data_IF_014335916212
#
_entry.id   IF_014335916212
#
_cell.length_a   1.000
_cell.length_b   1.000
_cell.length_c   1.000
_cell.angle_alpha   90.00
_cell.angle_beta   90.00
_cell.angle_gamma   90.00
#
_symmetry.space_group_name_H-M   'P 1'
#
loop_
_entity.id
_entity.type
_entity.pdbx_description
1 polymer ?
#
# COMPACT_ATOMS: atom_id res chain seq x y z
N UNK A 1 -50.76 -22.56 -19.56
CA UNK A 1 -49.61 -23.32 -19.40
C UNK A 1 -50.41 -24.72 -18.31
N UNK A 2 -49.84 -26.40 -18.65
CA UNK A 2 -50.12 -27.12 -17.79
C UNK A 2 -49.13 -27.67 -16.69
N UNK A 3 -49.50 -28.16 -15.71
CA UNK A 3 -48.80 -28.60 -14.50
C UNK A 3 -47.64 -29.56 -15.33
N UNK A 4 -46.85 -29.15 -14.80
CA UNK A 4 -45.47 -29.88 -15.26
C UNK A 4 -45.26 -31.35 -14.65
N UNK A 5 -46.18 -31.37 -12.81
CA UNK A 5 -46.09 -32.45 -12.34
C UNK A 5 -47.51 -33.00 -12.49
N UNK A 6 -47.86 -33.67 -13.09
CA UNK A 6 -49.76 -34.41 -12.99
C UNK A 6 -50.59 -35.00 -12.21
N UNK A 7 -49.15 -36.06 -11.34
CA UNK A 7 -49.55 -36.75 -10.79
C UNK A 7 -48.77 -36.78 -9.02
N UNK A 8 -48.31 -35.02 -9.00
CA UNK A 8 -48.55 -34.63 -7.38
C UNK A 8 -48.31 -33.34 -7.50
N UNK A 9 -49.08 -32.99 -6.42
CA UNK A 9 -50.23 -31.80 -6.52
C UNK A 9 -48.77 -30.68 -5.60
N UNK A 10 -48.78 -29.50 -6.73
CA UNK A 10 -47.92 -28.62 -6.36
C UNK A 10 -48.01 -27.54 -6.44
N UNK A 11 -46.78 -26.56 -5.57
CA UNK A 11 -47.41 -25.09 -5.39
C UNK A 11 -46.39 -23.78 -6.57
N UNK A 12 -45.29 -24.88 -6.72
CA UNK A 12 -44.56 -24.03 -8.17
C UNK A 12 -44.84 -23.26 -8.75
N UNK A 13 -44.05 -21.83 -9.34
CA UNK A 13 -44.83 -20.67 -9.66
C UNK A 13 -43.48 -20.12 -10.93
N UNK A 14 -42.12 -20.74 -10.47
CA UNK A 14 -41.27 -20.18 -11.48
C UNK A 14 -40.73 -21.23 -12.47
N UNK A 15 -40.29 -21.82 -12.14
CA UNK A 15 -39.43 -23.36 -12.78
C UNK A 15 -40.55 -24.17 -13.58
N UNK A 16 -41.13 -25.11 -12.50
CA UNK A 16 -41.74 -26.51 -12.91
C UNK A 16 -43.30 -25.90 -11.90
N UNK A 17 -43.85 -25.31 -13.05
CA UNK A 17 -45.72 -25.09 -13.28
C UNK A 17 -46.21 -25.99 -12.04
N UNK A 18 -46.68 -26.05 -10.85
CA UNK A 18 -47.47 -27.13 -10.33
C UNK A 18 -46.96 -28.47 -10.24
N UNK A 19 -45.71 -28.28 -10.13
CA UNK A 19 -44.62 -29.02 -8.91
C UNK A 19 -44.14 -28.77 -7.38
N UNK A 20 -44.13 -29.85 -6.71
CA UNK A 20 -43.90 -29.43 -5.18
C UNK A 20 -42.79 -28.99 -5.37
N UNK A 21 -43.30 -27.73 -4.06
CA UNK A 21 -42.50 -26.60 -3.99
C UNK A 21 -42.27 -26.43 -1.99
N UNK A 22 -41.20 -27.31 -1.81
CA UNK A 22 -41.53 -27.20 -0.25
C UNK A 22 -41.71 -26.11 0.80
N UNK A 23 -40.55 -24.63 0.48
CA UNK A 23 -40.78 -24.02 1.14
C UNK A 23 -41.38 -22.55 0.79
N UNK A 24 -41.90 -22.75 -0.30
CA UNK A 24 -43.08 -21.60 -0.70
C UNK A 24 -42.32 -20.38 -1.54
N UNK A 25 -40.95 -20.82 -2.05
CA UNK A 25 -40.21 -19.67 -2.35
C UNK A 25 -40.69 -19.80 -4.47
N UNK A 26 -41.04 -20.30 -4.85
CA UNK A 26 -41.30 -20.90 -5.98
C UNK A 26 -40.90 -21.32 -7.00
N UNK A 27 -39.65 -22.16 -6.36
CA UNK A 27 -39.19 -22.81 -7.27
C UNK A 27 -39.38 -24.49 -6.81
N UNK A 28 -39.15 -25.16 -7.76
CA UNK A 28 -39.61 -26.69 -7.37
C UNK A 28 -38.48 -27.57 -6.52
N UNK A 29 -38.42 -28.49 -5.85
CA UNK A 29 -38.05 -29.22 -5.27
C UNK A 29 -37.35 -30.13 -6.21
N UNK A 30 -36.06 -30.68 -5.93
CA UNK A 30 -35.73 -31.37 -6.30
C UNK A 30 -35.69 -32.79 -7.01
N UNK A 31 -35.97 -33.51 -8.35
CA UNK A 31 -36.49 -34.78 -8.80
C UNK A 31 -35.46 -35.83 -9.58
N UNK A 32 -35.21 -36.95 -9.57
CA UNK A 32 -34.45 -38.04 -10.35
C UNK A 32 -34.21 -37.17 -11.67
N UNK A 33 -35.83 -36.60 -12.51
CA UNK A 33 -35.68 -36.54 -13.29
C UNK A 33 -34.89 -34.83 -14.19
N UNK A 34 -35.18 -34.02 -13.25
CA UNK A 34 -34.76 -32.26 -12.78
C UNK A 34 -34.10 -32.16 -11.64
N UNK A 35 -32.80 -32.67 -11.72
CA UNK A 35 -32.09 -32.67 -10.44
C UNK A 35 -31.81 -30.87 -9.81
N UNK A 36 -31.39 -30.76 -8.63
CA UNK A 36 -30.59 -29.50 -8.75
C UNK A 36 -29.38 -28.72 -8.87
N UNK A 37 -28.49 -27.88 -8.82
CA UNK A 37 -27.29 -28.05 -9.02
C UNK A 37 -26.30 -29.10 -8.32
N UNK A 38 -25.30 -29.15 -9.07
CA UNK A 38 -24.66 -28.50 -10.49
C UNK A 38 -25.11 -29.40 -11.71
N UNK A 39 -26.08 -30.29 -11.64
CA UNK A 39 -26.79 -30.90 -13.42
C UNK A 39 -27.82 -30.32 -13.56
N UNK A 40 -28.46 -30.04 -12.46
CA UNK A 40 -29.83 -28.91 -13.26
C UNK A 40 -29.99 -27.84 -12.46
N UNK A 41 -31.41 -27.34 -12.94
CA UNK A 41 -31.78 -25.95 -12.16
C UNK A 41 -33.19 -25.94 -11.43
N UNK A 42 -33.28 -27.29 -10.55
CA UNK A 42 -34.39 -27.23 -9.68
C UNK A 42 -33.76 -26.35 -8.65
N UNK A 43 -34.82 -26.32 -7.31
CA UNK A 43 -34.42 -25.93 -6.02
C UNK A 43 -33.47 -26.70 -5.50
N UNK A 44 -32.49 -25.68 -5.07
CA UNK A 44 -31.09 -26.39 -4.45
C UNK A 44 -31.46 -26.35 -3.07
N UNK A 45 -32.19 -25.59 -2.36
CA UNK A 45 -32.40 -25.97 -0.30
C UNK A 45 -34.08 -25.86 -0.44
N UNK A 46 -34.81 -27.08 -0.44
CA UNK A 46 -36.07 -27.13 -0.68
C UNK A 46 -36.83 -26.74 1.15
N UNK A 47 -35.83 -26.61 1.91
CA UNK A 47 -36.77 -25.93 3.30
C UNK A 47 -35.74 -24.62 3.34
N UNK A 48 -35.31 -23.93 2.63
CA UNK A 48 -34.88 -22.21 2.81
C UNK A 48 -35.65 -21.69 1.50
N UNK A 49 -36.56 -21.05 2.16
CA UNK A 49 -37.05 -20.12 0.75
C UNK A 49 -36.23 -19.06 0.60
N UNK A 50 -35.40 -18.70 1.09
CA UNK A 50 -34.14 -17.70 1.06
C UNK A 50 -33.38 -17.82 -0.22
N UNK A 51 -33.26 -19.57 -0.33
CA UNK A 51 -32.15 -19.91 -1.20
C UNK A 51 -32.33 -21.24 -2.57
N UNK A 52 -33.20 -20.58 -3.54
CA UNK A 52 -33.07 -21.69 -4.45
C UNK A 52 -32.79 -21.82 -5.33
N UNK A 53 -31.26 -21.47 -5.43
CA UNK A 53 -30.01 -21.55 -6.69
C UNK A 53 -28.78 -21.23 -5.88
N UNK A 54 -28.43 -22.18 -6.67
CA UNK A 54 -26.49 -22.48 -6.21
C UNK A 54 -26.05 -22.62 -7.62
N UNK A 55 -25.20 -21.97 -8.30
CA UNK A 55 -24.53 -21.84 -9.30
C UNK A 55 -23.54 -22.84 -10.09
N UNK A 56 -22.21 -23.16 -8.93
CA UNK A 56 -21.23 -23.87 -8.69
C UNK A 56 -21.39 -25.71 -8.15
N UNK A 57 -23.06 -25.38 -7.39
CA UNK A 57 -22.68 -26.64 -6.60
C UNK A 57 -21.72 -26.84 -5.55
N UNK A 58 -21.58 -25.63 -4.76
CA UNK A 58 -20.81 -25.94 -3.60
C UNK A 58 -21.21 -26.02 -2.25
N UNK A 59 -22.78 -25.84 -2.15
CA UNK A 59 -23.33 -26.09 -1.35
C UNK A 59 -23.85 -24.81 -0.59
N UNK A 60 -23.76 -23.86 -0.97
CA UNK A 60 -23.72 -22.23 -0.55
C UNK A 60 -24.99 -22.00 -1.52
N UNK A 61 -25.73 -21.03 -0.94
CA UNK A 61 -26.81 -20.32 -1.97
C UNK A 61 -26.47 -19.16 -2.81
N UNK A 62 -26.54 -18.79 -4.28
CA UNK A 62 -26.46 -17.28 -4.53
C UNK A 62 -26.93 -16.20 -4.59
N UNK A 63 -28.20 -16.68 -3.67
CA UNK A 63 -28.74 -15.61 -3.58
C UNK A 63 -28.10 -14.31 -2.27
N UNK A 64 -27.64 -13.47 -2.25
CA UNK A 64 -26.89 -12.60 -1.27
C UNK A 64 -27.41 -12.12 -0.46
N UNK A 65 -28.99 -12.38 -0.41
CA UNK A 65 -30.23 -11.50 0.93
C UNK A 65 -30.46 -12.77 1.89
N UNK A 66 -29.92 -13.84 1.19
CA UNK A 66 -30.80 -15.45 2.03
C UNK A 66 -29.73 -15.71 2.99
N UNK A 67 -29.69 -16.93 4.23
CA UNK A 67 -29.22 -17.86 4.50
C UNK A 67 -27.73 -18.21 4.17
N UNK A 68 -26.41 -18.15 4.63
CA UNK A 68 -25.52 -18.62 4.28
C UNK A 68 -25.23 -18.36 2.54
N UNK A 69 -25.36 -17.01 2.18
CA UNK A 69 -25.09 -16.73 1.02
C UNK A 69 -23.19 -16.91 0.67
N UNK A 70 -23.50 -17.62 -1.45
CA UNK A 70 -22.08 -18.05 -1.79
C UNK A 70 -21.78 -16.63 -2.03
N UNK A 71 -20.60 -15.96 -1.36
CA UNK A 71 -19.66 -14.71 -2.30
C UNK A 71 -19.15 -14.65 -3.35
N UNK A 72 -18.94 -16.28 -3.68
CA UNK A 72 -18.58 -16.61 -5.02
C UNK A 72 -18.94 -17.63 -5.69
N UNK A 73 -20.36 -16.83 -6.05
CA UNK A 73 -21.41 -18.13 -6.80
C UNK A 73 -20.74 -18.50 -8.29
N UNK A 74 -19.52 -18.34 -8.87
CA UNK A 74 -18.94 -19.05 -10.08
C UNK A 74 -17.64 -19.53 -9.84
N UNK A 75 -17.68 -20.05 -8.43
CA UNK A 75 -16.75 -21.09 -8.56
C UNK A 75 -16.18 -22.20 -9.72
N UNK A 76 -14.60 -22.04 -9.09
CA UNK A 76 -14.11 -22.92 -10.59
C UNK A 76 -14.26 -24.58 -10.08
N UNK A 77 -15.56 -25.30 -10.88
CA UNK A 77 -16.00 -27.06 -10.71
C UNK A 77 -14.50 -27.96 -9.69
N UNK A 78 -13.23 -27.87 -10.18
CA UNK A 78 -12.25 -28.11 -9.07
C UNK A 78 -12.30 -27.68 -8.27
N UNK A 79 -12.37 -26.63 -7.82
CA UNK A 79 -12.64 -25.97 -6.10
C UNK A 79 -13.75 -26.07 -5.64
N UNK A 80 -14.94 -26.33 -5.66
CA UNK A 80 -16.29 -25.94 -5.09
C UNK A 80 -16.26 -27.27 -3.75
N UNK A 81 -15.71 -28.33 -4.11
CA UNK A 81 -15.16 -29.14 -2.87
C UNK A 81 -14.88 -28.64 -1.58
N UNK A 82 -13.86 -27.53 -2.19
CA UNK A 82 -13.05 -27.11 -1.01
C UNK A 82 -12.94 -25.24 -0.85
N UNK A 83 -14.35 -24.92 -0.45
CA UNK A 83 -14.47 -24.02 -0.03
C UNK A 83 -14.90 -23.51 1.45
N UNK A 84 -15.16 -22.18 1.99
CA UNK A 84 -14.97 -21.45 3.27
C UNK A 84 -16.73 -21.45 3.63
N UNK A 85 -16.57 -20.61 4.52
CA UNK A 85 -17.97 -20.44 5.56
C UNK A 85 -18.79 -19.16 4.58
N UNK A 86 -18.00 -18.96 3.54
CA UNK A 86 -18.64 -17.62 2.69
C UNK A 86 -18.82 -18.25 1.03
N UNK A 87 -18.88 -19.56 0.84
CA UNK A 87 -18.85 -20.31 -0.68
C UNK A 87 -17.57 -19.28 -1.65
N UNK A 88 -16.27 -19.22 -0.76
CA UNK A 88 -15.34 -18.93 -1.69
C UNK A 88 -14.25 -20.11 -1.38
N UNK A 89 -13.39 -20.54 -2.56
CA UNK A 89 -12.70 -21.19 -2.90
C UNK A 89 -11.25 -20.58 -2.24
N UNK A 90 -10.16 -20.97 -1.73
CA UNK A 90 -8.99 -20.38 -1.16
C UNK A 90 -7.98 -19.64 -2.64
N UNK A 91 -8.39 -19.40 -4.11
CA UNK A 91 -7.88 -18.70 -4.82
C UNK A 91 -8.66 -17.43 -5.35
N UNK A 92 -10.10 -17.22 -4.55
CA UNK A 92 -10.98 -16.36 -5.23
C UNK A 92 -11.43 -15.99 -4.01
N UNK A 93 -10.98 -16.23 -2.56
CA UNK A 93 -11.04 -15.52 -1.21
C UNK A 93 -10.33 -13.77 -1.38
N UNK A 94 -11.03 -13.00 -1.34
CA UNK A 94 -10.46 -11.36 -0.94
C UNK A 94 -11.09 -11.53 0.79
N UNK A 95 -10.28 -11.08 1.61
CA UNK A 95 -11.08 -11.39 2.75
C UNK A 95 -11.55 -9.36 3.49
N UNK A 96 -10.88 -8.62 2.60
CA UNK A 96 -11.13 -6.93 3.20
C UNK A 96 -12.09 -6.42 2.14
N UNK A 97 -12.08 -7.28 0.88
CA UNK A 97 -12.74 -6.64 -0.28
C UNK A 97 -12.52 -5.36 -1.39
N UNK A 98 -11.02 -5.84 -1.11
CA UNK A 98 -9.93 -4.25 -1.76
C UNK A 98 -9.88 -4.85 -3.44
N UNK A 99 -10.48 -5.75 -3.57
CA UNK A 99 -9.96 -6.32 -5.00
C UNK A 99 -8.33 -7.29 -5.29
N UNK A 100 -8.04 -7.33 -4.31
CA UNK A 100 -6.91 -8.13 -4.15
C UNK A 100 -7.14 -9.31 -3.78
N UNK A 101 -6.96 -10.62 -4.20
CA UNK A 101 -7.18 -12.42 -3.75
C UNK A 101 -6.19 -12.23 -2.28
N UNK A 102 -6.56 -12.68 -1.32
CA UNK A 102 -5.63 -13.14 -0.02
C UNK A 102 -4.76 -13.89 0.22
N UNK A 103 -4.49 -14.66 -1.51
CA UNK A 103 -3.07 -15.21 -2.02
C UNK A 103 -2.21 -14.21 -2.99
N UNK A 104 -2.99 -13.42 -3.24
CA UNK A 104 -1.63 -12.71 -3.78
C UNK A 104 -1.64 -10.98 -2.77
N UNK A 105 -2.44 -11.02 -1.73
CA UNK A 105 -2.57 -9.82 -0.58
C UNK A 105 -1.40 -9.92 0.48
N UNK A 106 -0.46 -9.26 0.57
CA UNK A 106 0.51 -9.31 1.79
C UNK A 106 0.05 -8.09 2.84
N UNK A 107 -1.52 -7.93 2.55
CA UNK A 107 -2.33 -7.84 3.95
C UNK A 107 -3.49 -8.18 4.15
N UNK A 108 -3.85 -9.10 3.96
CA UNK A 108 -5.14 -10.02 3.76
C UNK A 108 -6.14 -9.62 4.35
N UNK A 109 -6.17 -8.69 5.52
CA UNK A 109 -7.37 -8.09 6.19
C UNK A 109 -7.04 -6.60 6.58
N UNK A 110 -6.49 -6.14 5.61
CA UNK A 110 -6.99 -4.72 5.68
C UNK A 110 -6.35 -3.80 4.02
N UNK A 111 -7.83 -3.41 3.92
CA UNK A 111 -8.12 -3.01 2.79
C UNK A 111 -6.58 -1.88 2.31
N UNK A 112 -6.23 -2.09 1.43
CA UNK A 112 -5.59 -1.26 0.49
C UNK A 112 -6.17 0.47 0.17
N UNK A 113 -7.41 0.69 0.58
CA UNK A 113 -8.30 2.04 0.02
C UNK A 113 -7.76 2.67 -0.84
N UNK A 114 -8.21 4.07 -1.04
CA UNK A 114 -8.04 5.11 -1.82
C UNK A 114 -6.32 5.13 -1.96
N UNK A 115 -5.57 4.88 -2.77
CA UNK A 115 -4.13 5.03 -3.15
C UNK A 115 -3.40 3.99 -2.32
N UNK A 116 -3.27 2.75 -1.48
CA UNK A 116 -2.54 2.13 -1.53
C UNK A 116 -1.79 1.07 -2.46
N UNK A 117 -1.27 0.43 -2.03
CA UNK A 117 -0.21 -0.37 -3.04
C UNK A 117 -0.74 -1.74 -4.04
N UNK A 118 0.32 -1.92 -4.95
CA UNK A 118 -0.78 -3.25 -5.85
C UNK A 118 -0.47 -4.35 -5.30
N UNK A 119 0.03 -4.84 -4.09
CA UNK A 119 -0.05 -5.79 -2.88
C UNK A 119 -1.10 -5.64 -1.92
N UNK A 120 -1.90 -4.54 -1.95
CA UNK A 120 -3.41 -4.75 -1.07
C UNK A 120 -3.09 -4.03 0.08
N UNK A 121 -1.67 -3.58 0.41
CA UNK A 121 -1.90 -3.08 1.80
C UNK A 121 -1.78 -1.25 1.12
N UNK A 122 -2.16 -0.94 2.65
CA UNK A 122 -3.04 0.82 2.70
C UNK A 122 -1.18 1.16 3.08
N UNK A 123 -1.53 2.32 2.10
CA UNK A 123 -0.31 3.73 2.30
C UNK A 123 -0.39 3.88 3.85
N UNK A 124 0.57 3.62 4.39
CA UNK A 124 0.98 4.58 5.89
C UNK A 124 0.76 5.71 5.91
N UNK A 125 -0.58 6.85 6.33
CA UNK A 125 -0.05 7.84 6.26
C UNK A 125 0.57 8.30 7.20
N UNK A 126 1.46 8.90 6.45
CA UNK A 126 2.51 9.97 7.32
C UNK A 126 1.20 11.04 7.83
N UNK A 127 1.16 10.47 9.18
CA UNK A 127 0.12 11.63 9.76
C UNK A 127 1.49 13.06 10.00
N UNK A 128 0.82 14.00 9.05
CA UNK A 128 0.77 15.25 9.45
C UNK A 128 -0.12 15.83 10.82
N UNK A 129 0.30 14.83 11.52
CA UNK A 129 0.26 15.61 13.03
C UNK A 129 1.03 16.67 13.40
N UNK A 130 1.26 17.73 13.04
CA UNK A 130 1.49 18.42 13.46
C UNK A 130 2.22 18.00 14.98
N UNK A 131 3.44 17.68 14.59
CA UNK A 131 4.52 17.32 16.04
C UNK A 131 4.54 18.98 15.86
N UNK A 132 3.84 19.37 16.99
CA UNK A 132 4.19 20.78 17.75
C UNK A 132 5.70 20.33 18.35
N UNK A 133 6.62 20.93 17.18
CA UNK A 133 8.11 20.85 17.88
C UNK A 133 8.40 21.55 19.53
N UNK A 134 7.80 20.32 19.74
CA UNK A 134 7.88 20.82 21.49
C UNK A 134 9.38 20.88 21.90
N UNK A 135 10.12 22.12 22.12
CA UNK A 135 10.85 22.49 22.60
C UNK A 135 10.78 22.78 23.93
N UNK A 136 12.28 21.74 24.67
CA UNK A 136 11.11 21.68 26.68
C UNK A 136 9.75 21.50 26.90
N UNK A 137 8.97 20.90 26.24
CA UNK A 137 7.51 20.67 26.81
C UNK A 137 6.85 22.02 26.49
N UNK A 138 6.91 23.21 25.84
CA UNK A 138 6.35 24.24 25.11
C UNK A 138 5.87 24.01 23.44
N UNK A 139 5.18 23.87 23.43
CA UNK A 139 4.70 24.17 21.83
C UNK A 139 5.29 26.01 21.59
N UNK A 140 5.94 25.68 20.19
CA UNK A 140 6.96 27.12 19.41
C UNK A 140 5.90 28.61 19.50
N UNK A 141 4.72 28.35 19.34
CA UNK A 141 3.70 29.47 19.71
C UNK A 141 4.43 29.83 21.14
N UNK A 142 4.08 29.37 22.04
CA UNK A 142 4.45 29.99 23.74
C UNK A 142 5.83 30.20 23.78
N UNK A 143 6.65 30.04 23.17
CA UNK A 143 8.42 30.54 22.80
C UNK A 143 8.15 31.43 22.37
N UNK A 144 8.04 31.74 21.30
CA UNK A 144 7.64 32.78 20.10
C UNK A 144 7.05 34.45 21.27
N UNK A 145 6.13 33.74 21.98
CA UNK A 145 5.39 34.53 22.84
C UNK A 145 6.08 35.13 24.25
N UNK A 146 7.13 34.31 24.92
CA UNK A 146 8.16 34.52 25.89
C UNK A 146 8.98 35.46 25.33
N UNK A 147 9.70 34.96 23.78
CA UNK A 147 10.88 35.73 23.48
C UNK A 147 10.30 36.99 23.26
N UNK A 148 8.95 37.40 22.42
CA UNK A 148 8.41 38.31 22.01
C UNK A 148 7.90 39.69 23.46
N UNK A 149 7.33 38.58 24.59
CA UNK A 149 7.27 39.46 25.62
C UNK A 149 8.47 40.06 26.86
N UNK A 150 10.03 38.73 26.81
CA UNK A 150 11.30 39.70 27.22
C UNK A 150 11.75 41.08 26.46
N UNK A 151 11.64 40.62 25.20
CA UNK A 151 11.82 41.96 24.26
C UNK A 151 11.05 43.31 24.82
N UNK A 152 10.12 42.84 24.60
CA UNK A 152 9.14 44.58 24.87
C UNK A 152 9.47 44.63 26.58
N UNK A 153 9.70 43.66 27.07
CA UNK A 153 10.33 44.20 28.84
C UNK A 153 11.24 44.82 28.69
N UNK A 154 12.08 44.58 27.93
CA UNK A 154 13.73 45.11 27.99
C UNK A 154 13.07 46.67 27.36
N UNK A 155 12.46 46.78 26.21
CA UNK A 155 12.33 48.06 25.97
C UNK A 155 11.63 49.09 26.36
N UNK A 156 10.66 48.14 27.29
CA UNK A 156 10.33 49.61 28.12
C UNK A 156 11.14 49.54 29.69
N UNK A 157 11.51 48.76 29.96
CA UNK A 157 12.80 49.15 30.97
C UNK A 157 13.73 50.13 30.51
N UNK A 158 13.83 50.05 29.23
CA UNK A 158 14.92 51.26 28.50
C UNK A 158 14.28 52.49 28.27
N UNK A 159 12.83 52.65 28.24
CA UNK A 159 11.86 53.89 27.82
C UNK A 159 12.21 54.29 29.32
N UNK A 160 11.97 53.62 30.47
CA UNK A 160 11.36 54.01 31.41
C UNK A 160 12.79 54.47 32.21
N UNK A 161 14.42 53.72 31.74
CA UNK A 161 15.38 54.84 32.50
C UNK A 161 15.85 55.73 31.59
N UNK A 162 15.40 55.74 30.58
CA UNK A 162 15.42 56.93 29.56
C UNK A 162 15.14 58.35 30.13
N UNK A 163 13.73 58.09 30.69
CA UNK A 163 12.87 59.17 31.49
C UNK A 163 13.24 59.45 32.59
N UNK A 164 14.51 58.57 33.52
CA UNK A 164 14.76 58.91 34.40
C UNK A 164 16.15 59.80 34.47
N UNK A 165 16.74 60.35 33.30
CA UNK A 165 17.87 60.64 33.28
C UNK A 165 17.97 61.71 32.86
N UNK A 166 16.58 62.77 32.96
CA UNK A 166 16.50 64.10 32.72
C UNK A 166 16.41 65.58 33.78
N UNK A 167 17.51 64.95 34.72
CA UNK A 167 17.61 65.98 35.63
C UNK A 167 19.01 65.88 36.02
N UNK A 168 19.35 67.12 35.61
CA UNK A 168 20.68 67.88 35.89
C UNK A 168 21.85 67.65 35.13
N UNK A 169 22.28 68.74 34.22
CA UNK A 169 23.10 69.29 33.72
C UNK A 169 22.80 70.12 32.73
N UNK A 170 23.24 71.77 32.56
CA UNK A 170 23.78 72.73 33.92
C UNK A 170 24.02 74.05 33.35
N UNK A 171 24.37 75.08 34.00
CA UNK A 171 24.23 76.55 33.49
C UNK A 171 25.62 77.02 32.71
N UNK A 172 25.91 77.60 31.80
CA UNK A 172 26.89 78.95 31.56
C UNK A 172 26.39 79.87 30.66
N UNK A 173 26.55 80.86 31.26
CA UNK A 173 26.30 82.37 30.26
C UNK A 173 26.98 82.62 28.84
N UNK A 174 26.48 83.34 28.50
CA UNK A 174 26.55 84.91 27.59
C UNK A 174 27.50 84.94 26.10
N UNK A 175 27.34 85.88 25.36
CA UNK A 175 27.78 86.18 24.55
C UNK A 175 27.44 86.19 22.86
N UNK A 176 26.64 86.49 22.41
CA UNK A 176 26.93 87.32 21.24
C UNK A 176 27.04 87.70 20.00
N UNK A 177 26.79 88.11 18.89
CA UNK A 177 26.78 88.47 17.19
C UNK A 177 26.06 87.83 16.62
N UNK A 178 25.26 88.10 15.15
CA UNK A 178 24.91 89.52 15.48
C UNK A 178 23.45 89.49 14.21
N UNK A 179 23.92 88.69 12.93
CA UNK A 179 23.52 89.74 11.54
C UNK A 179 22.13 89.86 11.13
N UNK A 180 21.65 90.49 10.66
CA UNK A 180 20.50 91.14 10.51
C UNK A 180 19.77 91.36 9.12
N UNK A 181 18.66 90.83 8.35
CA UNK A 181 17.73 91.32 7.75
C UNK A 181 17.47 91.01 6.54
N UNK A 182 16.61 90.40 5.42
CA UNK A 182 15.58 91.19 4.37
C UNK A 182 15.00 89.97 4.05
N UNK A 183 13.52 90.07 4.67
CA UNK A 183 12.38 90.52 4.26
C UNK A 183 11.86 90.29 3.22
N UNK A 184 10.81 89.35 2.08
CA UNK A 184 9.62 90.03 2.27
C UNK A 184 8.28 88.86 2.47
N UNK A 185 7.09 89.37 3.01
CA UNK A 185 5.75 89.05 3.16
C UNK A 185 5.26 89.26 2.09
N UNK A 186 4.13 88.45 1.82
CA UNK A 186 2.78 88.78 1.16
C UNK A 186 2.11 87.71 1.14
N UNK A 187 1.59 87.46 2.66
CA UNK A 187 0.07 86.87 3.01
C UNK A 187 -1.00 87.46 1.94
N UNK A 188 -2.05 86.39 1.39
CA UNK A 188 -3.37 86.83 1.14
C UNK A 188 -3.86 85.56 1.36
N UNK A 189 -4.45 85.26 2.39
CA UNK A 189 -6.02 84.71 3.39
C UNK A 189 -6.90 83.81 2.11
N UNK A 190 -7.05 82.80 2.34
CA UNK A 190 -8.52 82.52 2.78
C UNK A 190 -9.23 81.85 1.77
N UNK A 191 -9.46 80.76 1.27
CA UNK A 191 -11.03 80.30 1.51
C UNK A 191 -10.86 78.91 1.05
N UNK A 192 -11.54 77.95 1.85
CA UNK A 192 -12.10 76.72 1.86
C UNK A 192 -11.65 75.41 0.60
N UNK A 193 -11.92 74.00 1.13
CA UNK A 193 -12.35 73.26 0.93
C UNK A 193 -12.24 72.40 -0.26
N UNK A 194 -11.28 70.91 -0.09
CA UNK A 194 -11.83 69.46 0.30
C UNK A 194 -11.04 68.68 -0.25
N UNK A 195 -10.94 67.56 0.54
CA UNK A 195 -10.78 66.04 0.55
C UNK A 195 -8.64 66.04 -0.42
N UNK A 196 -8.06 65.29 0.68
CA UNK A 196 -8.02 63.80 0.88
C UNK A 196 -8.35 62.91 -0.19
N UNK A 197 -7.47 62.11 -0.92
CA UNK A 197 -5.88 61.49 -0.30
C UNK A 197 -5.41 60.71 -0.87
N UNK A 198 -4.35 60.40 -0.38
CA UNK A 198 -3.18 59.30 -0.26
C UNK A 198 -2.96 58.43 -1.78
N UNK A 199 -1.93 58.25 -1.82
CA UNK A 199 -0.64 57.25 -2.27
C UNK A 199 -0.70 56.17 -3.05
N UNK A 200 0.35 56.23 -4.00
CA UNK A 200 0.84 55.32 -4.69
C UNK A 200 1.44 53.81 -4.36
N UNK A 201 1.71 53.34 -5.08
CA UNK A 201 1.15 51.58 -5.13
C UNK A 201 2.42 50.35 -4.55
N UNK A 202 1.69 49.52 -3.94
CA UNK A 202 2.83 47.58 -3.72
C UNK A 202 1.79 46.84 -4.86
N UNK A 203 2.51 45.60 -5.28
CA UNK A 203 2.17 44.74 -5.66
C UNK A 203 2.10 43.29 -5.00
N UNK A 204 2.64 42.11 -4.95
CA UNK A 204 1.79 41.47 -5.96
C UNK A 204 1.21 40.71 -5.86
N UNK A 205 0.51 39.56 -7.21
CA UNK A 205 0.08 38.02 -7.07
C UNK A 205 -0.45 37.84 -8.62
N UNK A 206 -0.36 36.49 -8.40
CA UNK A 206 -0.77 35.90 -9.84
C UNK A 206 -1.65 34.65 -8.72
N UNK A 207 -2.68 34.51 -9.31
CA UNK A 207 -3.90 33.16 -9.10
C UNK A 207 -4.02 32.80 -10.41
N UNK A 208 -4.01 31.32 -10.82
CA UNK A 208 -5.20 30.26 -11.47
C UNK A 208 -6.25 30.17 -10.90
N UNK A 209 -6.92 29.73 -11.54
CA UNK A 209 -8.27 28.48 -11.71
C UNK A 209 -9.35 29.18 -12.40
N UNK A 210 -9.67 28.23 -13.42
CA UNK A 210 -11.38 27.24 -14.05
C UNK A 210 -11.04 26.45 -14.85
N UNK A 211 -11.55 25.34 -15.06
CA UNK A 211 -11.99 24.43 -16.17
C UNK A 211 -13.98 24.59 -16.27
N UNK A 212 -14.62 23.48 -16.59
CA UNK A 212 -14.65 22.86 -17.28
C UNK A 212 -15.15 22.69 -18.70
N UNK A 213 -15.56 21.52 -19.30
CA UNK A 213 -16.42 20.75 -19.87
C UNK A 213 -17.01 20.10 -21.30
N UNK A 214 -16.98 18.71 -21.26
CA UNK A 214 -17.48 18.28 -22.55
C UNK A 214 -17.22 16.58 -23.20
N UNK A 215 -18.32 15.96 -22.97
CA UNK A 215 -18.32 14.53 -23.64
C UNK A 215 -19.77 14.67 -24.40
N UNK A 216 -20.18 13.45 -24.95
CA UNK A 216 -20.04 12.13 -25.34
C UNK A 216 -19.68 11.59 -26.60
N UNK A 217 -19.93 10.40 -26.58
CA UNK A 217 -19.76 8.69 -27.67
C UNK A 217 -20.65 9.00 -28.78
N UNK A 218 -21.26 7.62 -29.39
CA UNK A 218 -20.84 6.65 -29.68
C UNK A 218 -20.64 5.66 -31.05
N UNK A 219 -20.38 4.48 -31.61
CA UNK A 219 -20.96 3.38 -31.78
C UNK A 219 -20.58 2.13 -32.88
N UNK A 220 -20.38 0.97 -32.53
CA UNK A 220 -20.43 -0.50 -33.31
C UNK A 220 -19.82 -0.30 -34.86
N UNK A 221 -19.32 -2.02 -35.32
CA UNK A 221 -19.75 -3.24 -34.81
C UNK A 221 -19.12 -4.18 -35.65
N UNK A 222 -19.81 -5.47 -36.13
CA UNK A 222 -18.50 -7.04 -35.77
C UNK A 222 -18.05 -7.58 -36.97
N UNK A 223 -17.41 -8.77 -36.83
CA UNK A 223 -17.66 -10.23 -37.99
C UNK A 223 -16.69 -11.36 -37.10
N UNK A 224 -16.77 -12.58 -37.82
CA UNK A 224 -16.98 -14.10 -37.27
C UNK A 224 -15.36 -14.68 -37.77
N UNK A 225 -15.56 -15.81 -37.14
CA UNK A 225 -14.54 -17.16 -37.42
C UNK A 225 -14.81 -18.04 -38.94
N UNK A 226 -13.77 -18.95 -39.12
CA UNK A 226 -13.15 -19.62 -38.37
C UNK A 226 -11.88 -20.76 -39.07
N UNK A 227 -11.37 -21.64 -38.31
CA UNK A 227 -10.12 -22.24 -37.97
C UNK A 227 -9.22 -23.04 -38.70
N UNK A 228 -8.25 -23.64 -37.49
CA UNK A 228 -7.40 -24.73 -37.67
C UNK A 228 -6.12 -25.15 -36.78
N UNK A 229 -6.28 -25.93 -36.43
CA UNK A 229 -5.09 -27.23 -36.39
C UNK A 229 -4.28 -26.67 -35.02
N UNK A 230 -4.12 -27.55 -34.11
CA UNK A 230 -4.04 -28.90 -33.76
C UNK A 230 -2.21 -29.24 -33.61
N UNK A 231 -1.48 -29.28 -32.03
CA UNK A 231 -0.38 -29.95 -31.74
C UNK A 231 -0.21 -29.93 -30.25
N UNK A 232 -0.93 -31.19 -29.74
CA UNK A 232 -0.27 -31.57 -28.39
C UNK A 232 1.30 -31.79 -28.43
N UNK A 233 2.62 -32.14 -27.45
CA UNK A 233 3.25 -33.29 -27.42
C UNK A 233 2.99 -33.69 -25.96
N UNK A 234 3.83 -34.87 -26.27
CA UNK A 234 3.30 -36.12 -25.51
C UNK A 234 3.55 -35.69 -23.85
N UNK A 235 3.04 -36.62 -22.56
CA UNK A 235 3.20 -36.75 -21.26
C UNK A 235 4.53 -37.55 -20.95
N UNK A 236 5.20 -36.40 -20.19
CA UNK A 236 6.70 -37.15 -19.17
C UNK A 236 5.89 -38.26 -18.20
N UNK A 237 6.92 -38.89 -17.80
CA UNK A 237 7.07 -39.95 -16.69
C UNK A 237 6.82 -39.94 -15.09
N UNK A 238 6.18 -40.53 -14.72
CA UNK A 238 5.52 -40.37 -13.29
C UNK A 238 6.35 -39.66 -11.97
N UNK A 239 5.88 -39.21 -11.34
CA UNK A 239 6.36 -38.50 -10.04
C UNK A 239 6.33 -39.28 -8.85
N UNK A 240 7.53 -39.64 -8.15
CA UNK A 240 6.90 -40.77 -6.79
C UNK A 240 6.55 -39.66 -5.71
N UNK A 241 5.93 -39.60 -5.02
CA UNK A 241 5.38 -39.13 -3.93
C UNK A 241 6.58 -39.57 -3.03
N UNK A 242 6.65 -38.64 -2.13
CA UNK A 242 7.40 -38.70 -0.61
C UNK A 242 6.75 -37.53 0.24
N UNK A 243 6.04 -37.85 1.27
CA UNK A 243 5.49 -38.13 2.65
C UNK A 243 6.75 -37.50 3.12
N UNK A 244 7.12 -35.63 3.53
CA UNK A 244 7.69 -35.81 5.17
C UNK A 244 7.00 -34.53 6.17
N UNK A 245 6.87 -35.01 6.70
CA UNK A 245 5.81 -34.18 7.74
C UNK A 245 6.94 -32.77 8.26
N UNK A 246 6.35 -31.81 8.46
CA UNK A 246 6.39 -30.63 9.11
C UNK A 246 7.05 -30.72 10.34
N UNK A 247 7.85 -30.32 10.89
CA UNK A 247 7.76 -29.55 12.79
C UNK A 247 7.90 -27.86 12.81
N UNK A 248 6.96 -27.59 13.22
CA UNK A 248 6.62 -26.41 13.77
C UNK A 248 8.00 -26.07 14.70
N UNK A 249 8.42 -24.14 13.87
CA UNK A 249 9.40 -23.59 14.56
C UNK A 249 9.01 -22.36 14.76
N UNK A 250 9.10 -21.81 15.89
CA UNK A 250 8.88 -20.07 16.25
C UNK A 250 9.07 -19.39 16.09
N UNK A 251 8.35 -18.02 15.80
CA UNK A 251 9.56 -16.93 15.33
C UNK A 251 9.59 -16.41 16.38
N UNK A 252 10.97 -15.86 16.65
CA UNK A 252 12.29 -14.96 17.14
C UNK A 252 12.31 -13.39 16.78
N UNK A 253 11.65 -12.90 17.46
CA UNK A 253 11.97 -11.03 17.04
C UNK A 253 13.39 -10.78 17.41
N UNK A 254 13.79 -10.11 16.35
CA UNK A 254 15.08 -9.14 16.10
C UNK A 254 15.37 -8.12 15.49
N UNK A 255 15.43 -6.98 16.39
CA UNK A 255 15.41 -5.82 16.39
C UNK A 255 16.72 -5.36 15.73
N UNK A 256 16.67 -4.33 14.00
CA UNK A 256 17.56 -4.23 13.75
C UNK A 256 17.82 -2.83 14.28
N UNK A 257 18.68 -2.30 14.31
CA UNK A 257 19.26 -1.18 14.40
C UNK A 257 20.07 -0.54 13.43
N UNK A 258 19.99 0.68 12.70
CA UNK A 258 20.34 0.81 11.20
C UNK A 258 21.42 2.54 11.93
N UNK A 259 23.09 2.06 11.67
CA UNK A 259 24.37 2.95 11.96
C UNK A 259 24.59 3.70 10.60
N UNK A 260 23.55 5.04 10.67
CA UNK A 260 24.00 5.81 9.57
C UNK A 260 25.07 6.46 9.43
N UNK A 261 26.47 6.31 8.61
CA UNK A 261 27.59 7.06 8.56
C UNK A 261 27.59 7.82 6.77
N UNK A 262 27.81 8.83 7.16
CA UNK A 262 27.83 9.93 5.69
C UNK A 262 29.40 10.26 5.57
N UNK A 263 29.66 10.17 4.52
CA UNK A 263 30.60 11.02 3.81
C UNK A 263 29.98 11.32 2.24
N UNK A 264 30.58 12.43 2.20
CA UNK A 264 30.41 13.08 0.95
C UNK A 264 31.86 12.53 -0.28
N UNK A 265 31.55 12.00 -1.11
CA UNK A 265 31.68 12.76 -2.88
C UNK A 265 31.14 11.83 -3.74
N UNK A 266 30.48 12.39 -5.09
CA UNK A 266 29.61 12.02 -5.54
C UNK A 266 30.26 11.15 -6.61
N UNK A 267 29.94 9.96 -6.65
CA UNK A 267 29.91 8.85 -7.82
C UNK A 267 29.04 7.48 -7.37
N UNK A 268 28.30 7.32 -8.17
CA UNK A 268 27.19 6.36 -7.55
C UNK A 268 27.84 4.79 -7.62
N UNK A 269 28.06 4.45 -6.27
CA UNK A 269 28.21 2.91 -6.14
C UNK A 269 26.74 2.24 -6.03
N UNK A 270 26.47 1.02 -6.59
CA UNK A 270 25.50 0.09 -6.13
C UNK A 270 25.77 -0.07 -5.15
N UNK A 271 24.81 -0.32 -4.03
CA UNK A 271 24.61 -0.84 -2.95
C UNK A 271 24.69 -2.75 -3.17
N UNK A 272 26.03 -2.97 -3.25
CA UNK A 272 25.77 -4.41 -2.89
C UNK A 272 25.61 -5.35 -1.80
N UNK A 273 24.15 -5.60 -1.29
CA UNK A 273 23.96 -6.06 -0.09
C UNK A 273 25.28 -7.04 0.25
N UNK A 274 25.66 -6.92 1.58
CA UNK A 274 26.43 -8.20 2.59
C UNK A 274 25.55 -8.60 3.30
N UNK A 275 25.14 -9.41 1.86
CA UNK A 275 24.31 -10.65 2.55
C UNK A 275 24.81 -11.58 3.71
N UNK A 276 24.43 -11.17 5.04
CA UNK A 276 25.04 -11.99 6.30
C UNK A 276 24.19 -13.30 5.82
N UNK A 277 25.62 -14.58 5.22
CA UNK A 277 25.00 -15.53 5.06
C UNK A 277 24.31 -16.47 6.67
N UNK A 278 23.29 -16.39 6.35
CA UNK A 278 22.46 -17.08 7.40
C UNK A 278 23.11 -18.74 7.74
N UNK A 279 23.53 -18.74 9.31
CA UNK A 279 24.43 -19.77 9.57
C UNK A 279 23.87 -21.09 9.40
N UNK A 280 22.37 -21.27 9.19
CA UNK A 280 21.48 -22.10 8.99
C UNK A 280 21.92 -23.13 7.78
N UNK A 281 22.30 -22.60 6.81
CA UNK A 281 22.94 -23.25 5.44
C UNK A 281 23.60 -24.80 5.83
N UNK A 282 24.49 -24.74 6.24
CA UNK A 282 25.21 -25.63 6.63
C UNK A 282 25.21 -26.40 7.89
N UNK A 283 24.29 -26.50 8.81
CA UNK A 283 23.85 -26.46 10.09
C UNK A 283 24.49 -28.76 10.44
N UNK A 284 24.35 -29.04 8.65
CA UNK A 284 25.13 -30.95 8.91
C UNK A 284 26.29 -30.72 8.06
N UNK A 285 26.70 -30.14 7.59
CA UNK A 285 27.67 -30.05 6.87
C UNK A 285 29.39 -29.52 7.50
N UNK A 286 30.27 -30.47 7.45
CA UNK A 286 31.15 -30.43 8.29
C UNK A 286 32.66 -29.30 7.39
N UNK A 287 33.01 -28.24 8.72
CA UNK A 287 33.59 -26.90 8.40
C UNK A 287 34.91 -27.65 6.76
N UNK A 288 35.55 -29.06 7.28
CA UNK A 288 36.63 -28.93 6.26
C UNK A 288 35.63 -29.25 4.79
N UNK A 289 34.63 -29.87 4.85
CA UNK A 289 34.21 -30.18 3.75
C UNK A 289 34.07 -28.78 2.64
N UNK A 290 33.56 -27.82 3.24
CA UNK A 290 33.73 -26.37 2.45
C UNK A 290 34.84 -25.58 2.66
N UNK A 291 35.95 -25.96 3.25
CA UNK A 291 37.61 -25.20 3.00
C UNK A 291 37.35 -26.33 1.76
N UNK A 292 37.66 -27.27 1.72
CA UNK A 292 38.41 -28.31 0.50
C UNK A 292 37.43 -27.67 -0.83
N UNK A 293 36.00 -27.38 -0.72
CA UNK A 293 35.27 -27.12 -1.78
C UNK A 293 36.14 -25.87 -2.43
N UNK A 294 36.61 -24.81 -1.11
CA UNK A 294 36.73 -23.60 -1.71
C UNK A 294 38.25 -23.78 -2.67
N UNK A 295 39.29 -24.26 -1.86
CA UNK A 295 40.45 -24.32 -2.75
C UNK A 295 40.43 -24.94 -3.90
N UNK A 296 39.03 -26.30 -4.09
CA UNK A 296 39.29 -26.92 -5.59
C UNK A 296 39.25 -25.21 -6.25
N UNK A 297 38.21 -24.78 -5.91
CA UNK A 297 37.88 -23.82 -6.59
C UNK A 297 38.87 -22.48 -6.92
N UNK A 298 39.89 -22.44 -6.58
CA UNK A 298 40.79 -21.27 -6.53
C UNK A 298 42.06 -22.06 -7.17
N UNK A 299 41.98 -23.31 -7.13
CA UNK A 299 43.34 -24.30 -8.19
C UNK A 299 42.48 -24.63 -9.37
N UNK A 300 40.87 -24.76 -9.74
CA UNK A 300 40.23 -24.43 -11.00
C UNK A 300 39.75 -23.19 -11.63
N UNK A 301 40.63 -22.74 -12.55
CA UNK A 301 40.12 -22.00 -13.32
C UNK A 301 38.90 -21.73 -13.96
N UNK A 302 37.74 -21.24 -13.60
CA UNK A 302 36.70 -21.35 -14.30
C UNK A 302 36.40 -19.60 -14.77
N UNK A 303 35.55 -19.67 -16.12
CA UNK A 303 35.29 -18.20 -16.64
C UNK A 303 34.14 -17.73 -16.64
N UNK A 304 33.28 -18.60 -16.16
CA UNK A 304 31.79 -18.21 -15.77
C UNK A 304 30.59 -18.17 -14.43
N UNK A 305 30.41 -18.27 -13.70
CA UNK A 305 29.63 -18.76 -12.47
C UNK A 305 28.95 -19.60 -12.82
N UNK A 306 27.96 -19.94 -13.75
CA UNK A 306 27.38 -20.69 -13.96
C UNK A 306 28.37 -22.37 -14.47
N UNK A 307 29.44 -22.32 -14.48
CA UNK A 307 30.40 -23.22 -14.62
C UNK A 307 30.49 -23.90 -12.73
N UNK A 308 31.11 -23.36 -12.36
CA UNK A 308 31.49 -23.02 -11.31
C UNK A 308 29.92 -23.91 -10.38
N UNK A 309 28.85 -23.33 -10.84
CA UNK A 309 27.60 -24.03 -10.09
C UNK A 309 26.98 -25.27 -10.01
N UNK A 310 27.17 -25.85 -12.20
CA UNK A 310 27.30 -26.95 -12.05
C UNK A 310 28.31 -27.98 -11.65
N UNK A 311 29.57 -27.54 -11.49
CA UNK A 311 31.13 -28.36 -10.98
C UNK A 311 30.36 -28.79 -9.53
N UNK A 312 29.84 -27.63 -8.58
CA UNK A 312 29.51 -27.73 -7.29
C UNK A 312 28.00 -28.66 -7.40
N UNK A 313 27.25 -28.53 -7.84
CA UNK A 313 26.25 -29.29 -7.80
C UNK A 313 26.66 -30.67 -8.18
N UNK A 314 27.25 -31.07 -9.22
CA UNK A 314 28.12 -31.99 -9.39
C UNK A 314 28.70 -32.62 -8.11
N UNK A 315 29.23 -32.39 -7.78
CA UNK A 315 29.79 -32.94 -6.16
C UNK A 315 28.75 -32.84 -4.86
N UNK A 316 27.60 -32.56 -5.17
CA UNK A 316 26.54 -32.89 -4.12
C UNK A 316 25.76 -31.90 -3.21
N UNK A 317 26.30 -30.27 -3.86
CA UNK A 317 25.99 -29.70 -3.77
C UNK A 317 24.93 -28.93 -3.53
N UNK A 318 23.69 -28.55 -2.74
CA UNK A 318 22.52 -27.77 -3.10
C UNK A 318 22.89 -26.59 -3.79
N UNK A 319 21.88 -25.88 -4.53
CA UNK A 319 22.12 -24.47 -5.28
C UNK A 319 22.15 -23.59 -3.99
N UNK A 320 22.05 -23.38 -3.29
CA UNK A 320 21.79 -22.36 -1.91
C UNK A 320 23.27 -22.49 -1.41
N UNK A 321 23.63 -23.38 -1.62
CA UNK A 321 25.01 -23.91 -0.42
C UNK A 321 26.34 -23.20 -1.53
N UNK A 322 26.26 -24.37 -2.60
CA UNK A 322 26.83 -23.70 -4.20
C UNK A 322 27.07 -22.19 -4.18
N UNK A 323 25.98 -21.25 -4.17
CA UNK A 323 26.08 -20.02 -4.08
C UNK A 323 27.10 -19.57 -2.81
N UNK A 324 26.38 -19.71 -1.97
CA UNK A 324 27.02 -19.64 -0.68
C UNK A 324 28.62 -19.57 -0.59
N UNK A 325 29.07 -21.37 -0.87
CA UNK A 325 30.58 -21.37 -1.02
C UNK A 325 31.12 -20.59 -2.52
N UNK A 326 30.72 -20.06 -2.94
CA UNK A 326 31.22 -19.04 -4.15
C UNK A 326 31.38 -17.89 -3.57
N UNK A 327 30.11 -17.38 -2.60
CA UNK A 327 30.53 -16.08 -2.40
C UNK A 327 31.67 -16.09 -0.54
N UNK A 328 31.77 -17.03 -0.16
CA UNK A 328 32.98 -16.94 0.65
C UNK A 328 34.82 -17.37 -0.03
N UNK A 329 34.50 -18.50 -1.03
CA UNK A 329 36.21 -17.99 -2.25
C UNK A 329 35.93 -16.25 -2.23
N UNK A 330 35.06 -16.17 -2.87
CA UNK A 330 34.96 -14.47 -3.37
C UNK A 330 35.43 -13.86 -2.18
N UNK A 331 35.24 -13.89 -0.35
CA UNK A 331 35.60 -13.08 0.45
C UNK A 331 36.75 -13.61 0.78
N UNK A 332 37.46 -14.36 0.54
CA UNK A 332 38.54 -15.35 0.87
C UNK A 332 39.99 -14.74 0.32
N UNK A 333 39.82 -15.01 -0.64
CA UNK A 333 40.27 -14.40 -1.85
C UNK A 333 40.51 -12.57 -2.00
N UNK A 334 40.00 -12.32 -1.63
CA UNK A 334 40.43 -10.53 -1.11
C UNK A 334 40.92 -10.49 0.34
N UNK A 335 40.56 -11.58 1.08
CA UNK A 335 41.54 -11.16 2.17
C UNK A 335 42.96 -11.36 2.43
N UNK A 336 43.28 -11.64 1.34
CA UNK A 336 44.69 -12.91 1.07
C UNK A 336 45.71 -11.59 -0.42
N UNK A 337 44.31 -11.06 -0.54
CA UNK A 337 45.31 -9.40 -1.31
C UNK A 337 45.45 -7.95 -0.85
#
# INVERSE_FOLDING_TARGET
>A
NGDKCPQVNGNSTEDRLGCLDTDGDGYSDATFDFPASPSGTADFDPNDATQWRDNDGDGYGDNATGLNPDLCPNTNPLYRTSVDLSGCAANERDTDDDGVVDSLDNCPTTAKGVGGYSDGCPIEKQDETGQSVEILGLSIIWFISIVVGVVLLFVLIVILRNRVLDDEDWYDEDEDDDDYYEEDRLSFLDVARNRQTIAQPSAPIRQQISGPIGSPTPRAGPTQAPPSRGNTPPPGPPKFNRDRATPSRSKASGKKVSKKVTTSDGQKKVRRAIVEIEEDIFENIKQSSIDEAIVDLNDTSFDNERQILMYLQGKGWNAPQSRAIINLAKTRSRQLK
#
